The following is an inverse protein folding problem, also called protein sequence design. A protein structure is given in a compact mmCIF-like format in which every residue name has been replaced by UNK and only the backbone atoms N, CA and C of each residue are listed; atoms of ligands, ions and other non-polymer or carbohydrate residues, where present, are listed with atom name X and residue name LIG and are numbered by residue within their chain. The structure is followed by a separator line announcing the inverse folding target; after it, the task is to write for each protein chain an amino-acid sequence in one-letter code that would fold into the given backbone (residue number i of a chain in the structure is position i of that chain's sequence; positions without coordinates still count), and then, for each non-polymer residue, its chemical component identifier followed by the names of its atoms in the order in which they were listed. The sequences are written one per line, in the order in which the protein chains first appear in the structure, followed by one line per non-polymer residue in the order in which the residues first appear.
data_IF_828817770540
#
_entry.id   IF_828817770540
#
_cell.length_a   1.000
_cell.length_b   1.000
_cell.length_c   1.000
_cell.angle_alpha   90.00
_cell.angle_beta   90.00
_cell.angle_gamma   90.00
#
_symmetry.space_group_name_H-M   'P 1'
#
loop_
_entity.id
_entity.type
_entity.pdbx_description
1 polymer ?
#
# COMPACT_ATOMS: atom_id res chain seq x y z
N UNK A 1 -17.05 -31.90 -7.28
CA UNK A 1 -17.79 -30.81 -6.69
C UNK A 1 -17.33 -29.42 -7.10
N UNK A 2 -17.43 -29.08 -7.99
CA UNK A 2 -16.58 -27.33 -8.27
C UNK A 2 -17.07 -26.59 -7.43
N UNK A 3 -16.96 -25.88 -6.78
CA UNK A 3 -17.82 -24.77 -5.98
C UNK A 3 -17.72 -23.62 -6.95
N UNK A 4 -18.47 -23.02 -7.87
CA UNK A 4 -18.54 -22.17 -8.36
C UNK A 4 -18.28 -20.60 -7.67
N UNK A 5 -16.86 -20.07 -7.09
CA UNK A 5 -16.66 -18.38 -6.52
C UNK A 5 -17.39 -17.54 -7.28
N UNK A 6 -18.23 -16.98 -6.37
CA UNK A 6 -18.93 -15.58 -6.65
C UNK A 6 -17.81 -14.37 -7.40
N UNK A 7 -18.20 -13.70 -8.30
CA UNK A 7 -17.18 -12.83 -8.80
C UNK A 7 -17.23 -11.81 -7.68
N UNK A 8 -15.63 -12.01 -7.32
CA UNK A 8 -15.26 -11.29 -6.21
C UNK A 8 -14.83 -9.72 -7.19
N UNK A 9 -15.50 -8.70 -6.46
CA UNK A 9 -15.80 -7.22 -6.79
C UNK A 9 -13.93 -6.83 -6.46
N UNK A 10 -13.10 -6.50 -7.89
CA UNK A 10 -12.04 -6.02 -7.62
C UNK A 10 -12.33 -4.49 -6.96
N UNK A 11 -12.23 -4.38 -5.77
CA UNK A 11 -11.83 -3.42 -5.33
C UNK A 11 -10.71 -2.20 -5.32
N UNK A 12 -9.76 -3.00 -5.44
CA UNK A 12 -8.65 -2.80 -6.09
C UNK A 12 -8.10 -1.51 -7.37
N UNK A 13 -9.06 -2.41 -8.45
CA UNK A 13 -9.50 -1.57 -9.14
C UNK A 13 -10.06 0.03 -9.63
N UNK A 14 -11.19 -0.32 -8.81
CA UNK A 14 -11.84 1.24 -8.54
C UNK A 14 -10.92 1.96 -7.69
N UNK A 15 -10.15 1.38 -6.37
CA UNK A 15 -9.79 2.35 -5.57
C UNK A 15 -8.28 3.01 -6.68
N UNK A 16 -7.92 2.38 -7.69
CA UNK A 16 -6.78 2.48 -8.26
C UNK A 16 -7.39 3.79 -9.09
N UNK A 17 -8.91 3.40 -10.36
CA UNK A 17 -9.19 4.62 -10.90
C UNK A 17 -9.27 6.15 -10.24
N UNK A 18 -9.89 5.71 -9.00
CA UNK A 18 -10.26 6.95 -8.39
C UNK A 18 -8.92 7.60 -7.87
N UNK A 19 -7.81 7.04 -7.50
CA UNK A 19 -6.36 7.57 -7.08
C UNK A 19 -5.92 8.32 -8.40
N UNK A 20 -6.18 7.28 -10.12
CA UNK A 20 -5.63 7.94 -11.51
C UNK A 20 -6.19 8.97 -11.25
N UNK A 21 -7.68 9.65 -11.23
CA UNK A 21 -8.44 10.88 -11.57
C UNK A 21 -8.16 11.74 -10.51
N UNK A 22 -7.48 11.56 -9.18
CA UNK A 22 -7.14 13.04 -8.80
C UNK A 22 -5.59 13.00 -8.91
N UNK A 23 -4.35 11.97 -9.34
CA UNK A 23 -3.19 11.86 -9.08
C UNK A 23 -2.61 12.13 -10.57
N UNK A 24 -3.13 11.41 -11.77
CA UNK A 24 -2.77 12.30 -12.68
C UNK A 24 -2.50 13.67 -13.76
N UNK A 25 -3.24 14.47 -13.07
CA UNK A 25 -2.99 15.90 -13.50
C UNK A 25 -2.03 16.35 -13.10
N UNK A 26 -1.45 15.79 -11.66
CA UNK A 26 -0.17 16.31 -11.08
C UNK A 26 0.92 15.37 -11.42
N UNK A 27 1.13 14.78 -12.44
CA UNK A 27 2.10 13.76 -13.09
C UNK A 27 2.78 12.49 -12.38
N UNK A 28 1.41 11.73 -11.63
CA UNK A 28 1.80 10.87 -10.86
C UNK A 28 0.78 9.40 -11.28
N UNK A 29 2.23 8.51 -11.65
CA UNK A 29 1.38 7.21 -12.43
C UNK A 29 0.72 6.13 -11.29
N UNK A 30 -0.69 6.26 -12.01
CA UNK A 30 -0.97 5.66 -10.83
C UNK A 30 -0.70 3.76 -11.90
N UNK A 31 -0.40 2.68 -11.30
CA UNK A 31 -0.66 1.40 -11.96
C UNK A 31 -1.02 0.58 -10.97
N UNK A 32 -2.41 -0.06 -11.14
CA UNK A 32 -2.81 -1.07 -10.82
C UNK A 32 -2.35 -2.10 -11.61
N UNK A 33 -1.33 -3.26 -10.57
CA UNK A 33 -0.71 -3.84 -10.80
C UNK A 33 -0.78 -4.72 -12.01
N UNK A 34 -0.23 -4.70 -13.02
CA UNK A 34 0.21 -5.74 -14.64
C UNK A 34 1.13 -6.59 -13.83
N UNK A 35 0.67 -7.29 -13.59
CA UNK A 35 1.26 -9.17 -14.06
C UNK A 35 3.04 -8.54 -13.34
N UNK A 36 3.42 -8.54 -12.15
CA UNK A 36 4.94 -9.14 -11.79
C UNK A 36 5.19 -10.23 -11.71
N UNK A 37 4.14 -11.58 -11.58
CA UNK A 37 4.89 -12.59 -12.21
C UNK A 37 3.70 -13.48 -13.25
N UNK A 38 3.81 -13.96 -13.29
CA UNK A 38 2.70 -14.81 -14.97
C UNK A 38 1.49 -14.88 -14.19
N UNK A 39 1.49 -15.25 -12.51
CA UNK A 39 -0.15 -15.83 -12.37
C UNK A 39 0.28 -14.53 -10.98
N UNK A 40 0.31 -13.38 -10.51
CA UNK A 40 0.66 -12.64 -8.73
C UNK A 40 -0.17 -13.12 -7.66
N UNK A 41 0.09 -13.24 -6.88
CA UNK A 41 -0.17 -13.56 -5.71
C UNK A 41 -1.59 -12.68 -5.65
N UNK A 42 -2.85 -13.25 -4.71
CA UNK A 42 -4.17 -12.82 -4.91
C UNK A 42 -3.97 -11.21 -3.86
N UNK A 43 -2.31 -10.45 -4.18
CA UNK A 43 -2.66 -9.10 -3.11
C UNK A 43 -3.11 -7.87 -4.19
N UNK A 44 -3.54 -7.20 -3.67
CA UNK A 44 -4.92 -5.99 -4.28
C UNK A 44 -3.76 -4.62 -4.40
N UNK A 45 -2.58 -4.74 -5.01
CA UNK A 45 -1.15 -4.01 -5.00
C UNK A 45 -1.66 -2.68 -6.04
N UNK A 46 -1.45 -1.68 -5.56
CA UNK A 46 -1.27 -0.14 -6.52
C UNK A 46 0.33 0.27 -6.51
N UNK A 47 0.92 0.71 -7.62
CA UNK A 47 2.11 1.42 -7.59
C UNK A 47 1.79 2.85 -7.74
N UNK A 48 1.91 3.56 -6.99
CA UNK A 48 2.36 5.30 -7.16
C UNK A 48 3.70 5.11 -7.48
N UNK A 49 3.66 6.00 -8.64
CA UNK A 49 4.95 6.79 -9.25
C UNK A 49 5.44 8.00 -9.59
N UNK A 50 6.16 8.64 -8.69
CA UNK A 50 7.00 9.83 -9.40
C UNK A 50 7.82 9.68 -10.68
N UNK A 51 7.18 10.89 -11.86
CA UNK A 51 8.27 10.82 -12.96
C UNK A 51 9.38 11.58 -12.76
N UNK A 52 9.40 12.07 -11.87
CA UNK A 52 10.52 13.64 -11.51
C UNK A 52 11.37 12.66 -10.08
N UNK A 53 12.49 13.60 -10.53
CA UNK A 53 13.63 13.25 -9.35
C UNK A 53 13.34 13.49 -8.28
N UNK A 54 12.14 14.38 -7.44
CA UNK A 54 11.90 14.47 -6.12
C UNK A 54 10.29 14.56 -6.20
N UNK A 55 9.18 14.43 -4.93
CA UNK A 55 7.85 15.02 -5.19
C UNK A 55 7.71 16.54 -5.41
N UNK A 56 7.06 17.12 -6.18
CA UNK A 56 6.83 18.42 -5.97
C UNK A 56 5.51 18.63 -4.67
N UNK A 57 5.73 19.88 -4.57
CA UNK A 57 4.53 20.59 -3.80
C UNK A 57 3.11 20.35 -4.20
N UNK A 58 2.85 20.68 -5.19
CA UNK A 58 1.92 19.94 -5.72
C UNK A 58 1.06 19.00 -5.46
N UNK A 59 1.95 17.45 -5.84
CA UNK A 59 2.06 16.60 -6.16
C UNK A 59 1.66 15.92 -4.27
N UNK A 60 2.81 16.25 -3.10
CA UNK A 60 2.45 15.85 -1.69
C UNK A 60 1.16 16.57 -1.06
N UNK A 61 0.60 17.81 -2.25
CA UNK A 61 -0.94 18.26 -1.36
C UNK A 61 -1.59 17.25 -1.84
N UNK A 62 -1.56 16.74 -2.94
CA UNK A 62 -2.49 15.50 -3.09
C UNK A 62 -2.60 14.59 -2.09
N UNK A 63 -1.60 13.90 -2.10
CA UNK A 63 -1.07 12.59 -1.22
C UNK A 63 -1.79 12.58 0.35
N UNK A 64 -2.45 11.72 0.70
CA UNK A 64 -2.49 11.33 2.20
C UNK A 64 -1.36 11.00 3.42
N UNK A 65 -2.12 11.89 4.41
CA UNK A 65 -0.96 11.73 5.13
C UNK A 65 0.07 10.21 5.54
N UNK A 66 0.84 10.03 5.78
CA UNK A 66 1.58 8.47 5.65
C UNK A 66 2.81 8.83 4.54
N UNK A 67 1.62 9.31 2.97
CA UNK A 67 2.40 8.35 1.75
C UNK A 67 3.17 10.12 1.46
N UNK A 68 2.38 11.40 1.72
CA UNK A 68 3.30 12.55 1.53
C UNK A 68 4.12 12.74 2.37
N UNK A 69 4.60 11.74 3.25
CA UNK A 69 5.97 12.19 4.48
C UNK A 69 7.29 11.29 3.52
N UNK A 70 6.80 10.48 2.66
CA UNK A 70 7.52 9.43 1.74
C UNK A 70 8.49 10.47 1.02
N UNK A 71 9.82 9.68 0.88
CA UNK A 71 10.72 9.90 0.08
C UNK A 71 11.20 8.99 -0.80
N UNK A 72 10.60 8.08 -0.71
CA UNK A 72 10.64 6.93 -1.84
C UNK A 72 10.17 7.51 -3.49
N UNK A 73 10.85 7.10 -3.93
CA UNK A 73 9.90 6.76 -5.92
C UNK A 73 8.93 6.72 -6.17
N UNK A 74 8.83 5.21 -5.13
CA UNK A 74 8.00 4.02 -5.54
C UNK A 74 6.72 3.99 -4.63
N UNK A 75 5.70 3.81 -4.62
CA UNK A 75 5.10 3.93 -3.31
C UNK A 75 4.24 2.48 -3.60
N UNK A 76 4.08 1.35 -2.78
CA UNK A 76 3.45 0.18 -3.13
C UNK A 76 2.05 0.00 -1.96
N UNK A 77 1.03 0.05 -2.63
CA UNK A 77 -0.26 -0.06 -1.60
C UNK A 77 -0.97 -1.15 -1.49
N UNK A 78 -0.66 -1.92 -0.55
CA UNK A 78 -1.29 -3.03 -0.61
C UNK A 78 -3.13 -2.79 -0.11
N UNK A 79 -3.88 -2.93 -0.43
CA UNK A 79 -5.75 -2.30 -0.06
C UNK A 79 -6.32 -3.75 0.64
N UNK A 80 -6.81 -3.47 1.28
CA UNK A 80 -7.56 -4.07 2.39
C UNK A 80 -9.08 -3.53 2.62
N UNK A 81 -10.23 -3.95 1.27
CA UNK A 81 -11.56 -3.03 1.56
C UNK A 81 -11.97 -4.14 2.64
N UNK A 82 -12.50 -4.86 2.30
CA UNK A 82 -13.57 -6.01 3.40
C UNK A 82 -12.06 -6.67 4.78
N UNK A 83 -11.18 -6.69 4.40
CA UNK A 83 -10.35 -7.07 6.03
C UNK A 83 -9.51 -6.03 6.42
N UNK A 84 -9.33 -6.69 7.73
CA UNK A 84 -8.44 -5.66 8.18
C UNK A 84 -6.76 -6.19 8.26
N UNK A 85 -6.06 -5.54 9.39
CA UNK A 85 -4.72 -5.97 9.42
C UNK A 85 -5.08 -7.43 9.75
N UNK A 86 -4.50 -8.38 9.18
CA UNK A 86 -4.09 -9.63 9.58
C UNK A 86 -2.43 -10.17 9.41
N UNK A 87 -2.23 -11.79 9.52
CA UNK A 87 -0.72 -12.17 8.78
C UNK A 87 -0.64 -12.15 7.61
N UNK A 88 -1.77 -12.82 7.16
CA UNK A 88 -1.95 -12.78 5.43
C UNK A 88 -1.41 -11.36 5.01
N UNK A 89 -2.46 -10.34 5.28
CA UNK A 89 -2.43 -9.41 4.74
C UNK A 89 -0.57 -8.63 5.32
N UNK A 90 -0.11 -9.00 6.26
CA UNK A 90 1.27 -9.00 6.44
C UNK A 90 2.53 -9.23 5.62
N UNK A 91 1.96 -10.74 5.58
CA UNK A 91 2.94 -11.27 4.83
C UNK A 91 2.73 -11.40 3.07
N UNK A 92 1.76 -11.01 2.47
CA UNK A 92 1.65 -10.47 1.16
C UNK A 92 2.22 -8.97 0.85
N UNK A 93 2.37 -8.10 2.05
CA UNK A 93 2.62 -6.94 1.90
C UNK A 93 4.30 -6.60 1.97
N UNK A 94 4.94 -7.46 3.06
CA UNK A 94 6.20 -7.76 2.88
C UNK A 94 6.98 -8.76 2.13
N UNK A 95 6.47 -9.75 1.41
CA UNK A 95 6.53 -10.16 0.14
C UNK A 95 6.58 -9.50 -1.17
N UNK A 96 5.31 -8.49 -1.37
CA UNK A 96 5.67 -8.06 -2.64
C UNK A 96 6.41 -6.72 -2.38
N UNK A 97 6.78 -6.04 -1.06
CA UNK A 97 7.74 -4.91 -0.77
C UNK A 97 9.47 -5.44 -1.40
N UNK A 98 9.09 -6.82 -0.71
CA UNK A 98 10.82 -7.75 -1.49
C UNK A 98 10.90 -8.15 -2.80
N UNK A 99 10.05 -8.61 -3.04
CA UNK A 99 10.06 -9.10 -4.80
C UNK A 99 9.95 -7.47 -5.70
N UNK A 100 8.99 -7.25 -5.80
CA UNK A 100 9.13 -5.40 -6.48
C UNK A 100 10.35 -4.81 -6.52
N UNK A 101 11.42 -4.25 -5.10
CA UNK A 101 12.35 -4.41 -4.94
C UNK A 101 13.54 -4.98 -5.88
N UNK A 102 13.85 -6.75 -5.72
CA UNK A 102 14.43 -7.24 -6.00
C UNK A 102 14.42 -7.55 -7.90
N UNK A 103 13.04 -7.63 -8.57
CA UNK A 103 12.94 -7.17 -8.98
C UNK A 103 13.20 -6.22 -10.35
N UNK A 104 13.44 -5.03 -9.60
CA UNK A 104 13.27 -3.61 -9.75
C UNK A 104 14.76 -3.20 -10.02
N UNK A 105 15.71 -3.86 -9.26
CA UNK A 105 16.76 -3.79 -8.27
C UNK A 105 17.06 -2.10 -7.96
N UNK A 106 16.26 -2.07 -6.58
CA UNK A 106 15.84 -1.08 -6.16
C UNK A 106 16.59 -1.14 -4.63
N UNK A 107 16.83 0.10 -4.25
CA UNK A 107 17.01 -0.07 -2.80
C UNK A 107 16.33 0.20 -1.84
N UNK A 108 16.37 -0.47 -0.32
CA UNK A 108 15.09 -0.31 0.41
C UNK A 108 15.09 1.20 0.66
N UNK A 109 15.26 2.47 0.11
CA UNK A 109 14.89 3.63 0.18
C UNK A 109 14.34 3.97 -1.09
N UNK A 110 14.30 3.38 -2.07
CA UNK A 110 13.27 3.75 -3.35
C UNK A 110 11.62 3.23 -3.10
N UNK A 111 11.86 2.54 -2.28
CA UNK A 111 10.22 1.93 -2.32
C UNK A 111 9.67 2.41 -0.75
N UNK A 112 9.05 2.83 -0.66
CA UNK A 112 8.15 2.77 0.83
C UNK A 112 6.41 1.93 0.50
N UNK A 113 6.17 0.56 1.07
CA UNK A 113 5.33 -0.05 0.95
C UNK A 113 3.91 0.59 2.17
N UNK A 114 3.37 0.86 2.12
CA UNK A 114 1.46 0.59 2.76
C UNK A 114 0.66 -0.36 2.99
N UNK A 115 0.11 -0.78 4.16
CA UNK A 115 -0.97 -1.97 3.85
C UNK A 115 -2.21 -0.53 4.80
N UNK A 116 -3.50 -0.28 3.64
CA UNK A 116 -4.31 0.68 3.23
C UNK A 116 -5.38 -0.51 4.04
N UNK A 117 -6.27 0.07 4.71
CA UNK A 117 -7.24 -0.50 4.97
C UNK A 117 -8.63 0.48 5.31
N UNK A 118 -9.73 0.04 4.47
CA UNK A 118 -10.81 0.63 5.01
C UNK A 118 -11.84 -0.01 5.97
N UNK A 119 -10.94 -0.96 7.06
CA UNK A 119 -11.79 -1.21 8.18
C UNK A 119 -10.32 -0.65 9.24
N UNK A 120 -11.04 -0.35 9.97
CA UNK A 120 -10.48 0.06 11.12
C UNK A 120 -9.53 -0.68 12.26
N UNK A 121 -7.97 -0.48 12.05
CA UNK A 121 -7.35 -1.66 12.69
C UNK A 121 -7.52 -1.56 14.39
N UNK A 122 -8.25 -2.83 14.92
CA UNK A 122 -8.24 -2.85 16.56
C UNK A 122 -7.15 -2.91 16.82
N UNK A 123 -6.48 -2.43 18.10
CA UNK A 123 -5.72 -2.30 19.14
C UNK A 123 -4.87 -3.97 18.95
N UNK A 124 -5.84 -4.68 19.80
CA UNK A 124 -5.20 -6.12 19.38
C UNK A 124 -5.09 -6.82 18.10
N UNK A 125 -5.75 -6.61 17.18
CA UNK A 125 -5.01 -6.72 15.52
C UNK A 125 -3.46 -5.94 14.93
N UNK A 126 -3.35 -4.76 15.85
CA UNK A 126 -1.87 -4.12 15.44
C UNK A 126 -0.65 -4.31 16.07
N UNK A 127 -1.10 -3.85 17.67
CA UNK A 127 0.05 -4.37 18.41
C UNK A 127 1.09 -5.71 18.71
N UNK A 128 0.23 -7.24 17.84
CA UNK A 128 0.82 -8.11 17.56
C UNK A 128 1.97 -7.98 16.38
N UNK A 129 1.79 -6.74 15.93
CA UNK A 129 2.91 -6.40 14.25
C UNK A 129 3.69 -5.07 14.83
N UNK A 130 3.30 -4.60 16.47
CA UNK A 130 4.60 -3.39 16.85
C UNK A 130 3.66 -1.82 16.35
N UNK A 131 2.26 -2.09 15.68
CA UNK A 131 1.75 -0.55 15.75
C UNK A 131 1.04 -0.26 16.65
N UNK A 132 2.20 0.11 17.69
CA UNK A 132 1.61 1.00 18.67
C UNK A 132 1.17 2.39 18.67
N UNK A 133 2.06 3.21 18.13
CA UNK A 133 2.16 4.65 18.03
C UNK A 133 1.83 5.42 16.64
N UNK A 134 0.74 6.10 16.89
CA UNK A 134 0.28 7.33 15.42
C UNK A 134 1.54 7.90 15.39
N UNK A 135 2.17 8.16 13.83
CA UNK A 135 2.78 9.17 13.57
C UNK A 135 2.19 10.30 13.51
N UNK A 136 0.38 10.13 12.52
CA UNK A 136 -0.46 10.98 11.75
C UNK A 136 -2.00 10.37 12.31
N UNK A 137 -2.72 11.21 12.24
CA UNK A 137 -4.52 10.31 12.69
C UNK A 137 -4.96 9.34 11.34
N UNK A 138 -4.77 8.25 11.68
CA UNK A 138 -4.56 6.82 10.85
C UNK A 138 -4.28 5.97 9.93
N UNK A 139 -2.56 7.11 10.84
CA UNK A 139 -1.21 6.52 10.33
C UNK A 139 -0.78 5.58 11.19
N UNK A 140 -0.24 4.47 11.25
CA UNK A 140 0.77 3.66 12.44
C UNK A 140 2.20 3.53 11.78
N UNK A 141 2.90 3.12 12.49
CA UNK A 141 4.60 2.96 12.57
C UNK A 141 4.51 1.42 13.57
N UNK A 142 5.25 0.65 12.71
CA UNK A 142 5.83 -0.50 13.34
C UNK A 142 7.08 -0.31 14.16
N UNK A 143 7.40 -0.91 15.10
CA UNK A 143 8.56 -0.89 15.99
C UNK A 143 9.71 -2.00 15.62
N UNK A 144 9.20 -3.18 14.82
CA UNK A 144 9.18 -4.33 14.22
C UNK A 144 10.60 -4.42 13.37
N UNK A 145 11.56 -5.45 13.35
CA UNK A 145 12.56 -4.99 12.60
C UNK A 145 11.79 -5.20 10.75
N UNK A 146 11.23 -6.67 10.73
CA UNK A 146 10.43 -6.65 9.64
C UNK A 146 9.20 -5.68 9.04
N UNK A 147 8.13 -5.39 9.96
CA UNK A 147 7.41 -4.90 10.17
C UNK A 147 7.01 -3.14 9.85
N UNK A 148 8.64 -2.80 10.39
CA UNK A 148 8.69 -1.26 10.41
C UNK A 148 8.68 -0.54 8.65
N UNK A 149 9.19 -1.86 8.24
CA UNK A 149 8.77 -1.43 6.26
C UNK A 149 7.56 -0.90 5.78
N UNK A 150 6.66 -1.72 6.59
CA UNK A 150 5.01 -1.28 5.96
C UNK A 150 4.59 -0.34 7.01
N UNK A 151 3.93 1.03 6.42
CA UNK A 151 2.93 1.74 7.33
C UNK A 151 1.85 1.17 6.73
N UNK A 152 0.93 1.26 8.25
CA UNK A 152 -0.67 0.75 8.30
C UNK A 152 -1.61 2.40 7.83
N UNK A 153 -1.81 2.28 6.98
CA UNK A 153 -3.59 3.52 6.91
C UNK A 153 -4.45 3.20 7.23
N UNK A 154 -4.82 3.28 7.76
CA UNK A 154 -6.69 3.25 8.39
C UNK A 154 -7.73 4.35 7.79
N UNK A 155 -8.07 3.92 6.65
CA UNK A 155 -9.44 5.02 5.98
C UNK A 155 -10.47 5.48 7.15
N UNK A 156 -10.39 4.35 8.05
CA UNK A 156 -11.35 4.83 9.12
C UNK A 156 -10.89 5.77 10.57
N UNK A 157 -11.43 6.53 11.01
CA UNK A 157 -10.63 7.21 12.01
C UNK A 157 -11.29 7.58 13.22
#
# INVERSE_FOLDING_TARGET
MEQQSSPKTSWHLSFAEALEWDLSPVDISVLPERRVMTEPPRADILLLRRNQPSWTNEQLERLPDGIRQSQASRILLEFKYSQSLDKNAMNQAIGYDHFYRDSKKLDETDVQTFLVSAKKPQLETRKPFGYEKRRYPGVYESQRILEKRILLISLMN
#
